data_IF_978392569866
#
_entry.id   IF_978392569866
#
_cell.length_a   1.000
_cell.length_b   1.000
_cell.length_c   1.000
_cell.angle_alpha   90.00
_cell.angle_beta   90.00
_cell.angle_gamma   90.00
#
_symmetry.space_group_name_H-M   'P 1'
#
loop_
_entity.id
_entity.type
_entity.pdbx_description
1 polymer ?
#
# COMPACT_ATOMS: atom_id res chain seq x y z
N UNK A 1 -2.81 2.45 -44.14
CA UNK A 1 -1.98 1.03 -43.60
C UNK A 1 -0.74 1.31 -42.99
N UNK A 2 0.05 1.94 -43.41
CA UNK A 2 1.27 2.48 -42.85
C UNK A 2 1.54 3.64 -41.55
N UNK A 3 0.03 4.54 -41.51
CA UNK A 3 0.23 5.59 -40.83
C UNK A 3 -0.92 5.08 -39.98
N UNK A 4 -1.70 4.28 -40.47
CA UNK A 4 -2.47 3.57 -39.25
C UNK A 4 -1.83 2.64 -38.10
N UNK A 5 -0.74 1.46 -38.66
CA UNK A 5 -0.51 0.71 -38.03
C UNK A 5 0.80 1.55 -37.20
N UNK A 6 1.61 2.68 -37.39
CA UNK A 6 2.40 3.24 -36.70
C UNK A 6 1.43 4.02 -35.24
N UNK A 7 0.33 4.49 -35.68
CA UNK A 7 -0.68 5.08 -35.38
C UNK A 7 -0.80 4.26 -34.15
N UNK A 8 -1.74 3.06 -33.95
CA UNK A 8 -1.92 2.09 -33.28
C UNK A 8 -1.09 2.15 -32.37
N UNK A 9 0.54 1.50 -32.53
CA UNK A 9 1.64 1.18 -31.65
C UNK A 9 1.80 2.29 -30.86
N UNK A 10 2.05 3.10 -31.10
CA UNK A 10 1.63 4.30 -30.13
C UNK A 10 0.67 4.35 -28.93
N UNK A 11 -0.46 4.20 -29.73
CA UNK A 11 -2.08 3.93 -28.58
C UNK A 11 -2.01 3.14 -27.42
N UNK A 12 -1.13 1.80 -27.83
CA UNK A 12 -0.94 0.73 -27.29
C UNK A 12 0.73 0.63 -26.21
N UNK A 13 1.36 1.42 -26.80
CA UNK A 13 2.63 1.86 -25.93
C UNK A 13 1.87 3.24 -24.33
N UNK A 14 0.87 3.80 -24.61
CA UNK A 14 0.08 4.35 -23.85
C UNK A 14 -0.48 3.58 -23.12
N UNK A 15 -1.31 2.84 -23.47
CA UNK A 15 -2.13 2.10 -22.70
C UNK A 15 -1.50 0.91 -21.36
N UNK A 16 -0.13 0.76 -22.00
CA UNK A 16 0.65 -0.11 -21.22
C UNK A 16 1.43 0.93 -20.23
N UNK A 17 1.81 2.12 -20.16
CA UNK A 17 2.02 3.16 -19.72
C UNK A 17 0.91 3.54 -18.62
N UNK A 18 -0.11 4.07 -18.99
CA UNK A 18 -1.50 3.73 -17.76
C UNK A 18 -1.62 2.03 -17.25
N UNK A 19 -1.52 0.96 -17.56
CA UNK A 19 -1.71 0.15 -17.26
C UNK A 19 -0.56 0.05 -16.28
N UNK A 20 0.87 0.33 -15.84
CA UNK A 20 1.86 0.45 -15.60
C UNK A 20 1.38 1.33 -14.17
N UNK A 21 1.16 2.69 -14.66
CA UNK A 21 0.89 3.35 -13.55
C UNK A 21 -0.41 3.05 -12.58
N UNK A 22 -1.65 2.62 -13.49
CA UNK A 22 -2.45 2.28 -12.32
C UNK A 22 -2.39 1.02 -11.58
N UNK A 23 -1.04 0.46 -11.94
CA UNK A 23 -0.62 -0.97 -10.95
C UNK A 23 0.24 -0.26 -9.76
N UNK A 24 0.70 0.78 -9.94
CA UNK A 24 1.39 1.79 -9.00
C UNK A 24 0.44 2.02 -7.62
N UNK A 25 -0.71 3.11 -8.46
CA UNK A 25 -1.87 3.56 -7.82
C UNK A 25 -3.18 2.40 -7.45
N UNK A 26 -3.30 1.50 -8.12
CA UNK A 26 -3.69 0.46 -7.32
C UNK A 26 -2.79 -0.11 -5.94
N UNK A 27 -1.89 -0.57 -5.77
CA UNK A 27 -1.10 -1.21 -4.99
C UNK A 27 -0.66 0.02 -3.84
N UNK A 28 -0.55 1.49 -4.03
CA UNK A 28 -0.91 1.90 -2.80
C UNK A 28 -1.87 2.38 -1.84
N UNK A 29 -3.31 2.02 -3.02
CA UNK A 29 -4.38 2.06 -2.29
C UNK A 29 -4.70 1.16 -1.03
N UNK A 30 -4.21 -0.19 -2.18
CA UNK A 30 -4.86 -1.19 -1.51
C UNK A 30 -3.72 -1.35 0.12
N UNK A 31 -2.75 -1.08 -0.43
CA UNK A 31 -1.71 -0.55 1.05
C UNK A 31 -2.57 0.05 2.07
N UNK A 32 -2.67 1.46 1.60
CA UNK A 32 -3.20 2.07 2.72
C UNK A 32 -4.55 1.96 3.36
N UNK A 33 -5.31 0.71 2.63
CA UNK A 33 -6.67 0.23 3.11
C UNK A 33 -5.89 -1.19 4.48
N UNK A 34 -5.38 -1.61 3.59
CA UNK A 34 -4.65 -2.34 4.16
C UNK A 34 -4.01 -2.10 6.10
N UNK A 35 -3.17 -0.54 5.75
CA UNK A 35 -2.58 -0.16 7.13
C UNK A 35 -3.68 0.14 7.63
N UNK A 36 -4.60 1.16 7.69
CA UNK A 36 -5.45 1.27 8.05
C UNK A 36 -6.60 0.52 8.93
N UNK A 37 -6.07 -0.50 8.78
CA UNK A 37 -6.87 -1.76 9.80
C UNK A 37 -7.20 -1.40 11.16
N UNK A 38 -6.59 -0.83 11.94
CA UNK A 38 -6.90 -0.13 13.02
C UNK A 38 -7.72 0.66 13.18
N UNK A 39 -8.00 1.56 12.68
CA UNK A 39 -8.73 2.60 12.43
C UNK A 39 -10.12 2.41 11.81
N UNK A 40 -10.28 0.87 11.22
CA UNK A 40 -11.48 0.60 10.58
C UNK A 40 -13.02 0.87 11.67
N UNK A 41 -13.06 1.12 12.60
CA UNK A 41 -13.94 1.04 14.12
C UNK A 41 -14.20 2.56 13.86
N UNK A 42 -13.38 3.37 13.40
CA UNK A 42 -13.76 5.11 13.08
C UNK A 42 -14.25 5.60 12.18
N UNK A 43 -13.93 4.97 11.16
CA UNK A 43 -14.55 4.98 9.59
C UNK A 43 -15.71 4.36 9.69
N UNK A 44 -16.26 3.27 10.31
CA UNK A 44 -17.36 2.68 10.27
C UNK A 44 -18.29 3.65 11.34
N UNK A 45 -17.53 4.07 12.22
CA UNK A 45 -18.41 5.10 12.93
C UNK A 45 -18.98 6.59 12.72
N UNK A 46 -17.91 6.85 11.51
CA UNK A 46 -18.15 8.23 10.74
C UNK A 46 -19.31 7.94 9.92
N UNK A 47 -19.41 6.63 8.95
CA UNK A 47 -20.10 6.32 8.56
C UNK A 47 -21.51 6.41 8.98
N UNK A 48 -21.65 5.21 9.91
CA UNK A 48 -22.68 5.10 11.05
C UNK A 48 -23.23 6.32 11.30
N UNK A 49 -22.87 7.29 11.41
CA UNK A 49 -23.13 9.02 12.15
C UNK A 49 -23.99 9.72 10.51
N UNK A 50 -23.37 9.44 9.75
CA UNK A 50 -23.96 9.83 8.11
C UNK A 50 -25.02 8.87 7.55
N UNK A 51 -24.93 7.52 8.08
CA UNK A 51 -26.13 6.68 6.88
C UNK A 51 -27.35 6.42 8.47
N UNK A 52 -26.99 6.43 9.53
CA UNK A 52 -27.95 6.19 10.57
C UNK A 52 -28.19 4.38 10.81
N UNK A 53 -27.54 4.09 10.18
CA UNK A 53 -27.32 2.47 10.60
C UNK A 53 -25.52 1.62 10.65
N UNK A 54 -25.36 0.61 11.50
CA UNK A 54 -24.71 0.28 11.75
C UNK A 54 -24.19 -0.86 10.65
N UNK A 55 -22.96 -1.16 9.44
CA UNK A 55 -22.57 -1.43 9.21
C UNK A 55 -20.72 -1.38 8.72
N UNK A 56 -20.28 -2.64 8.60
CA UNK A 56 -18.34 -2.50 8.35
C UNK A 56 -18.26 -1.84 7.60
N UNK A 57 -18.55 -0.67 7.22
CA UNK A 57 -18.02 -0.09 5.68
C UNK A 57 -16.84 -0.30 5.05
N UNK A 58 -15.65 -0.33 6.39
CA UNK A 58 -13.98 -0.66 5.74
C UNK A 58 -14.18 -1.96 4.84
N UNK A 59 -14.56 -3.23 5.79
CA UNK A 59 -14.59 -4.04 4.50
C UNK A 59 -14.97 -3.95 3.22
N UNK A 60 -16.39 -3.75 2.84
CA UNK A 60 -16.41 -3.55 1.03
C UNK A 60 -15.54 -2.52 0.43
N UNK A 61 -14.89 -2.05 1.05
CA UNK A 61 -13.66 -0.47 0.78
C UNK A 61 -12.85 -1.14 0.68
N UNK A 62 -12.26 -2.24 1.04
CA UNK A 62 -11.29 -3.04 1.69
C UNK A 62 -10.85 -4.16 -0.09
N UNK A 63 -12.31 -5.16 0.13
CA UNK A 63 -12.73 -5.52 -0.57
C UNK A 63 -12.33 -4.73 -2.13
N UNK A 64 -13.25 -4.01 -2.52
CA UNK A 64 -13.00 -2.75 -3.54
C UNK A 64 -11.98 -2.98 -4.15
N UNK A 65 -11.00 -2.52 -2.99
CA UNK A 65 -9.54 -1.92 -3.29
C UNK A 65 -8.86 -3.22 -3.80
N UNK A 66 -8.49 -4.75 -3.35
CA UNK A 66 -7.94 -5.60 -3.52
C UNK A 66 -8.54 -6.28 -4.49
N UNK A 67 -9.69 -6.22 -4.73
CA UNK A 67 -10.31 -6.49 -6.80
C UNK A 67 -9.74 -5.63 -7.47
N UNK A 68 -9.72 -4.48 -7.22
CA UNK A 68 -9.17 -3.70 -8.32
C UNK A 68 -7.71 -3.60 -8.46
N UNK A 69 -6.88 -4.14 -7.13
CA UNK A 69 -5.45 -4.64 -7.69
C UNK A 69 -5.27 -5.75 -7.92
N UNK A 70 -6.30 -6.70 -7.77
CA UNK A 70 -5.55 -7.78 -8.36
C UNK A 70 -6.12 -7.88 -9.64
N UNK A 71 -7.42 -7.63 -10.20
CA UNK A 71 -7.64 -7.15 -11.52
C UNK A 71 -6.77 -6.56 -12.58
N UNK A 72 -5.96 -5.40 -11.80
CA UNK A 72 -5.08 -4.40 -12.93
C UNK A 72 -3.76 -5.81 -12.73
N UNK A 73 -3.20 -6.19 -11.55
CA UNK A 73 -2.09 -6.62 -11.49
C UNK A 73 -2.12 -8.17 -12.61
N UNK A 74 -3.25 -8.59 -12.84
CA UNK A 74 -3.88 -9.81 -13.12
C UNK A 74 -3.18 -8.98 -14.91
N UNK A 75 -3.89 -8.26 -15.56
CA UNK A 75 -4.19 -7.45 -16.97
C UNK A 75 -2.50 -6.74 -17.17
N UNK A 76 -1.21 -6.60 -16.27
CA UNK A 76 0.11 -6.44 -16.33
C UNK A 76 0.70 -7.84 -16.35
N UNK A 77 0.74 -8.54 -16.07
CA UNK A 77 1.04 -9.87 -15.95
C UNK A 77 0.83 -10.54 -17.37
N UNK A 78 -0.12 -10.46 -17.99
CA UNK A 78 -0.69 -10.89 -19.30
C UNK A 78 -0.48 -9.84 -20.21
N UNK A 79 0.01 -8.67 -20.00
CA UNK A 79 0.95 -7.67 -20.88
C UNK A 79 2.23 -8.37 -20.99
N UNK A 80 2.99 -8.44 -19.68
CA UNK A 80 3.86 -8.82 -19.50
C UNK A 80 4.07 -10.10 -20.39
N UNK A 81 3.64 -11.09 -20.50
CA UNK A 81 3.75 -11.95 -21.12
C UNK A 81 3.43 -11.95 -22.69
N UNK A 82 2.43 -11.03 -22.95
CA UNK A 82 2.51 -10.97 -24.55
C UNK A 82 3.70 -10.17 -24.76
N UNK A 83 4.82 -9.35 -24.06
CA UNK A 83 5.92 -8.84 -24.34
C UNK A 83 7.46 -9.97 -24.63
N UNK A 84 7.05 -10.75 -23.52
CA UNK A 84 7.73 -12.19 -23.50
C UNK A 84 7.65 -12.50 -24.77
N UNK A 85 6.54 -13.11 -24.98
CA UNK A 85 6.74 -13.88 -26.33
C UNK A 85 7.06 -13.22 -27.62
N UNK A 86 7.24 -11.62 -27.42
CA UNK A 86 7.22 -11.03 -28.99
C UNK A 86 6.32 -10.65 -29.36
N UNK A 87 4.57 -10.87 -28.59
CA UNK A 87 3.36 -10.23 -29.36
C UNK A 87 3.38 -9.05 -28.78
N UNK A 88 2.53 -7.96 -29.96
CA UNK A 88 1.99 -7.11 -29.21
C UNK A 88 1.30 -6.71 -28.50
N UNK A 89 1.29 -5.94 -27.42
CA UNK A 89 0.28 -5.95 -26.39
C UNK A 89 -1.26 -5.51 -27.08
N UNK A 90 -2.37 -6.09 -26.78
CA UNK A 90 -3.75 -5.47 -27.54
C UNK A 90 -4.82 -5.75 -26.59
N UNK A 91 -4.64 -4.76 -25.99
CA UNK A 91 -5.84 -4.68 -24.37
C UNK A 91 -7.14 -4.50 -25.20
N UNK A 92 -7.95 -5.61 -24.43
CA UNK A 92 -9.09 -5.35 -25.29
C UNK A 92 -10.15 -4.40 -24.82
N UNK A 93 -10.77 -3.81 -25.59
CA UNK A 93 -11.90 -2.42 -25.70
C UNK A 93 -12.29 -2.47 -23.95
N UNK A 94 -12.75 -3.55 -23.57
CA UNK A 94 -13.53 -4.03 -22.08
C UNK A 94 -12.24 -3.33 -21.18
N UNK A 95 -11.23 -4.16 -21.08
CA UNK A 95 -10.32 -4.14 -20.62
C UNK A 95 -10.16 -2.28 -19.99
N UNK A 96 -9.49 -1.94 -21.28
CA UNK A 96 -9.30 -0.34 -21.56
C UNK A 96 -10.40 0.27 -20.89
N UNK A 97 -12.00 0.33 -20.69
CA UNK A 97 -12.40 0.98 -20.11
C UNK A 97 -12.65 0.31 -18.38
N UNK A 98 -12.16 -0.88 -18.17
CA UNK A 98 -12.33 -1.64 -17.04
C UNK A 98 -11.32 -0.38 -15.77
N UNK A 99 -10.15 -0.52 -16.35
CA UNK A 99 -9.26 0.23 -16.03
C UNK A 99 -8.95 1.75 -15.89
N UNK A 100 -9.93 2.35 -16.96
CA UNK A 100 -10.00 3.56 -17.11
C UNK A 100 -11.00 3.89 -15.23
N UNK A 101 -12.26 2.96 -15.54
CA UNK A 101 -13.17 2.97 -14.02
C UNK A 101 -12.36 3.28 -12.97
N UNK A 102 -11.58 2.28 -12.56
CA UNK A 102 -10.43 1.59 -11.23
C UNK A 102 -9.78 3.11 -11.23
N UNK A 103 -9.25 3.53 -12.47
CA UNK A 103 -8.44 4.84 -12.16
C UNK A 103 -9.05 6.34 -11.81
N UNK A 104 -10.44 6.29 -11.90
CA UNK A 104 -11.08 7.10 -11.53
C UNK A 104 -11.71 7.19 -10.57
N UNK A 105 -12.14 5.67 -9.77
CA UNK A 105 -12.46 5.68 -8.92
C UNK A 105 -11.62 5.60 -7.79
N UNK A 106 -10.18 5.21 -7.98
CA UNK A 106 -9.46 5.39 -7.20
C UNK A 106 -8.83 7.42 -6.86
N UNK A 107 -8.54 7.83 -8.21
CA UNK A 107 -9.03 9.10 -7.73
C UNK A 107 -9.74 9.94 -6.83
N UNK A 108 -11.54 9.34 -7.24
CA UNK A 108 -12.64 10.08 -6.58
C UNK A 108 -12.26 9.42 -4.84
N UNK A 109 -12.01 8.75 -4.56
CA UNK A 109 -11.18 7.89 -3.09
C UNK A 109 -10.46 8.74 -2.55
N UNK A 110 -9.30 8.57 -3.31
CA UNK A 110 -8.07 9.78 -2.51
C UNK A 110 -8.89 11.24 -2.30
N UNK A 111 -9.29 11.59 -3.46
CA UNK A 111 -9.94 13.07 -2.84
C UNK A 111 -10.70 13.10 -1.56
N UNK A 112 -11.55 12.16 -1.50
CA UNK A 112 -12.41 11.92 -0.73
C UNK A 112 -11.59 11.35 0.84
N UNK A 113 -10.92 10.87 1.10
CA UNK A 113 -9.56 10.13 1.91
C UNK A 113 -9.68 11.96 2.60
N UNK A 114 -8.66 12.57 1.31
CA UNK A 114 -8.38 13.88 1.57
C UNK A 114 -9.22 14.97 2.06
N UNK A 115 -10.64 14.76 2.25
CA UNK A 115 -11.51 15.82 2.34
C UNK A 115 -11.88 15.23 3.53
N UNK A 116 -12.29 14.16 4.12
CA UNK A 116 -12.86 12.91 5.33
C UNK A 116 -12.10 12.73 6.30
N UNK A 117 -10.63 12.42 5.99
CA UNK A 117 -10.07 11.89 6.71
C UNK A 117 -8.67 12.35 7.19
N UNK A 118 -8.00 13.50 6.30
CA UNK A 118 -6.80 13.88 5.87
C UNK A 118 -5.56 13.66 7.13
N UNK A 119 -5.94 13.19 8.59
CA UNK A 119 -5.27 12.87 9.55
C UNK A 119 -4.17 11.74 9.40
N UNK A 120 -5.16 10.64 8.14
CA UNK A 120 -4.57 9.23 8.22
C UNK A 120 -3.52 9.36 7.01
N UNK A 121 -3.83 10.39 6.29
CA UNK A 121 -2.09 10.61 5.60
C UNK A 121 -1.01 10.25 6.02
N UNK A 122 -0.63 10.69 7.78
CA UNK A 122 0.66 10.83 8.14
C UNK A 122 0.98 9.34 8.69
N UNK A 123 -0.52 8.58 8.56
CA UNK A 123 -0.15 7.33 8.85
C UNK A 123 0.56 6.14 8.06
N UNK A 124 0.27 6.90 6.56
CA UNK A 124 0.74 6.24 5.70
C UNK A 124 2.44 6.23 5.60
N UNK A 125 3.02 7.66 5.90
CA UNK A 125 4.53 7.72 5.86
C UNK A 125 5.07 6.79 6.99
N UNK A 126 4.61 6.88 8.11
CA UNK A 126 5.01 6.08 9.34
C UNK A 126 5.13 4.60 8.89
N UNK A 127 3.65 3.72 8.25
CA UNK A 127 3.42 2.34 8.10
C UNK A 127 4.39 2.16 6.76
N UNK A 128 4.73 3.12 5.89
CA UNK A 128 6.08 2.91 4.64
C UNK A 128 7.38 2.84 5.36
N UNK A 129 7.67 3.28 6.30
CA UNK A 129 9.07 3.53 6.71
C UNK A 129 9.09 2.00 8.05
N UNK A 130 8.17 1.78 8.22
CA UNK A 130 8.20 0.86 9.03
C UNK A 130 8.42 -0.80 7.86
N UNK A 131 7.38 -0.41 7.11
CA UNK A 131 7.66 -1.79 6.17
C UNK A 131 8.49 -1.63 4.87
N UNK A 132 9.14 -0.61 4.55
CA UNK A 132 10.18 -0.16 3.94
C UNK A 132 11.18 -1.53 3.56
N UNK A 133 11.74 -2.20 4.82
CA UNK A 133 12.57 -3.22 4.43
C UNK A 133 11.87 -3.85 3.56
N UNK A 134 10.63 -4.42 3.90
CA UNK A 134 9.83 -5.66 3.25
C UNK A 134 9.65 -5.22 2.12
N UNK A 135 8.77 -4.10 1.70
CA UNK A 135 9.07 -3.78 0.21
C UNK A 135 9.64 -3.58 -0.52
N UNK A 136 11.19 -3.14 -0.04
CA UNK A 136 12.57 -3.14 -0.51
C UNK A 136 12.72 -4.75 -0.96
N UNK A 137 13.32 -5.50 -0.15
CA UNK A 137 13.10 -7.20 -0.74
C UNK A 137 11.82 -7.43 -1.61
N UNK A 138 10.34 -6.65 -1.65
CA UNK A 138 9.72 -7.36 -2.78
C UNK A 138 10.54 -7.09 -3.94
N UNK A 139 10.75 -5.29 -4.10
CA UNK A 139 10.56 -5.17 -5.42
C UNK A 139 11.98 -5.09 -6.02
N UNK A 140 13.42 -5.28 -5.14
CA UNK A 140 14.44 -6.37 -5.75
C UNK A 140 14.56 -7.87 -6.43
N UNK A 141 13.33 -8.35 -5.45
CA UNK A 141 12.65 -10.07 -6.49
C UNK A 141 11.51 -9.26 -7.64
N UNK A 142 11.19 -7.91 -7.18
CA UNK A 142 10.05 -8.17 -8.64
C UNK A 142 11.25 -7.66 -9.77
N UNK A 143 12.35 -6.50 -9.66
CA UNK A 143 13.54 -6.47 -10.84
C UNK A 143 14.26 -7.73 -10.50
N UNK A 144 14.60 -8.49 -10.46
CA UNK A 144 15.50 -9.41 -10.78
C UNK A 144 14.64 -10.61 -11.81
N UNK A 145 13.23 -10.74 -11.24
CA UNK A 145 11.74 -11.46 -12.36
C UNK A 145 12.65 -10.75 -13.86
N UNK A 146 12.23 -9.13 -13.79
CA UNK A 146 11.72 -8.61 -15.23
C UNK A 146 13.11 -8.59 -15.30
N UNK A 147 14.73 -8.49 -15.83
CA UNK A 147 15.46 -9.07 -15.75
C UNK A 147 15.23 -9.71 -16.81
N UNK A 148 15.12 -10.86 -17.19
CA UNK A 148 15.24 -11.67 -17.99
C UNK A 148 14.33 -10.90 -19.23
N UNK A 149 13.35 -10.31 -18.54
CA UNK A 149 12.27 -9.77 -19.61
C UNK A 149 12.64 -8.84 -20.79
N UNK A 150 13.79 -7.94 -20.11
CA UNK A 150 14.33 -6.76 -20.03
C UNK A 150 15.86 -7.33 -21.04
N UNK A 151 16.41 -7.95 -20.64
CA UNK A 151 17.40 -8.77 -21.18
C UNK A 151 16.71 -9.22 -23.09
N UNK A 152 15.79 -9.81 -22.79
CA UNK A 152 15.04 -10.54 -24.29
C UNK A 152 14.29 -9.38 -25.16
N UNK A 153 14.15 -8.33 -24.64
CA UNK A 153 13.87 -7.14 -25.19
C UNK A 153 15.15 -6.11 -25.92
N UNK A 154 16.12 -6.42 -25.15
CA UNK A 154 17.31 -5.83 -25.52
C UNK A 154 18.30 -7.15 -26.67
N UNK A 155 18.24 -7.76 -26.80
CA UNK A 155 18.22 -8.17 -27.28
C UNK A 155 17.71 -8.92 -29.32
N UNK A 156 15.99 -8.50 -29.02
CA UNK A 156 15.46 -8.40 -30.09
C UNK A 156 15.29 -7.23 -30.73
N UNK A 157 16.17 -5.83 -29.67
CA UNK A 157 15.94 -4.82 -30.72
C UNK A 157 17.13 -4.30 -31.42
N UNK A 158 16.57 -3.82 -32.32
CA UNK A 158 17.91 -3.93 -33.89
C UNK A 158 18.19 -1.99 -33.85
N UNK A 159 17.07 -1.28 -32.85
CA UNK A 159 17.89 0.23 -31.98
C UNK A 159 18.63 0.17 -31.41
N UNK A 160 19.89 0.68 -31.27
CA UNK A 160 20.56 0.94 -30.49
C UNK A 160 20.29 2.20 -29.55
N UNK A 161 19.34 2.89 -29.89
CA UNK A 161 18.92 4.22 -29.31
C UNK A 161 18.00 3.76 -28.22
N UNK A 162 17.09 3.12 -28.44
CA UNK A 162 16.29 1.44 -27.46
C UNK A 162 16.94 1.27 -26.34
N UNK A 163 17.87 -0.14 -27.49
CA UNK A 163 18.59 -0.63 -26.46
C UNK A 163 19.42 0.24 -25.30
N UNK A 164 20.11 1.06 -25.75
CA UNK A 164 20.70 2.13 -24.99
C UNK A 164 19.63 2.64 -23.71
N UNK A 165 18.55 3.10 -23.56
CA UNK A 165 17.53 3.64 -22.76
C UNK A 165 17.19 2.81 -22.16
N UNK A 166 16.76 1.20 -22.34
CA UNK A 166 16.27 0.46 -21.89
C UNK A 166 17.04 -0.18 -20.58
N UNK A 167 18.49 -0.25 -21.15
CA UNK A 167 19.59 -0.40 -20.12
C UNK A 167 20.07 0.16 -19.53
N UNK A 168 19.82 1.93 -19.40
CA UNK A 168 19.70 3.36 -18.52
C UNK A 168 19.04 3.25 -17.60
N UNK A 169 17.70 2.62 -18.39
CA UNK A 169 16.42 2.85 -17.02
C UNK A 169 16.63 1.83 -15.85
N UNK A 170 17.08 0.50 -16.54
CA UNK A 170 17.20 -0.72 -15.64
C UNK A 170 18.34 -0.49 -14.98
N UNK A 171 19.42 0.10 -15.46
CA UNK A 171 20.33 0.12 -14.60
C UNK A 171 20.17 1.64 -13.54
N UNK A 172 19.73 1.93 -13.71
CA UNK A 172 19.06 3.04 -12.83
C UNK A 172 18.33 3.01 -11.56
N UNK A 173 17.41 1.98 -12.06
CA UNK A 173 15.97 1.54 -11.20
C UNK A 173 17.11 0.82 -10.24
N UNK A 174 18.15 -0.06 -10.63
CA UNK A 174 19.03 -1.07 -9.91
C UNK A 174 19.46 -0.43 -8.33
N UNK A 175 20.27 0.62 -9.23
CA UNK A 175 21.42 1.80 -8.58
C UNK A 175 20.23 2.48 -7.53
N UNK A 176 19.33 2.95 -7.75
CA UNK A 176 18.44 3.61 -6.79
C UNK A 176 17.78 2.14 -5.77
N UNK A 177 17.38 1.33 -6.28
CA UNK A 177 17.15 0.24 -5.33
C UNK A 177 18.03 0.09 -4.51
N UNK A 178 19.60 -0.61 -4.75
CA UNK A 178 20.27 -0.84 -4.12
C UNK A 178 20.96 0.61 -3.50
N UNK A 179 20.67 1.72 -3.18
CA UNK A 179 21.06 2.96 -2.03
C UNK A 179 19.59 3.00 -1.63
N UNK A 180 18.56 2.79 -1.63
CA UNK A 180 17.40 2.59 -0.94
C UNK A 180 17.59 2.22 0.82
N UNK A 181 18.31 1.53 0.96
CA UNK A 181 18.73 0.83 2.76
C UNK A 181 19.69 1.62 3.11
N UNK A 182 20.38 2.71 2.56
CA UNK A 182 20.83 3.90 2.92
C UNK A 182 20.09 4.91 3.69
N UNK A 183 19.27 5.06 3.37
CA UNK A 183 18.13 5.83 3.15
C UNK A 183 16.85 5.73 4.25
N UNK A 184 16.42 4.02 4.21
CA UNK A 184 15.42 3.51 5.26
C UNK A 184 15.98 3.98 7.08
N UNK A 185 15.49 4.71 7.26
CA UNK A 185 14.88 5.03 8.98
C UNK A 185 13.75 4.27 9.23
N UNK A 186 14.38 2.91 10.13
CA UNK A 186 12.99 2.22 10.84
C UNK A 186 12.75 2.77 11.99
N UNK A 187 11.33 2.96 12.21
CA UNK A 187 10.68 3.69 13.61
C UNK A 187 10.43 2.68 14.99
N UNK A 188 10.86 1.16 14.21
CA UNK A 188 11.00 0.40 15.41
C UNK A 188 12.10 -0.20 15.32
N UNK A 189 13.54 0.60 14.92
CA UNK A 189 14.15 -0.11 15.72
C UNK A 189 15.00 1.35 15.71
N UNK A 190 14.54 1.96 16.83
CA UNK A 190 15.86 3.12 17.75
C UNK A 190 16.72 2.70 18.59
N UNK A 191 17.70 3.59 18.39
CA UNK A 191 18.42 4.00 19.78
C UNK A 191 17.69 4.33 21.09
N UNK A 192 18.59 3.42 22.36
CA UNK A 192 18.06 3.99 23.23
C UNK A 192 18.00 5.63 23.64
N UNK A 193 18.63 6.56 23.09
CA UNK A 193 19.17 7.91 22.89
C UNK A 193 18.31 8.23 22.33
N UNK A 194 18.01 7.79 21.19
CA UNK A 194 16.55 8.09 20.38
C UNK A 194 14.87 8.15 21.14
N UNK A 195 15.18 7.85 22.44
CA UNK A 195 13.77 6.99 23.09
C UNK A 195 13.28 8.07 23.86
N UNK A 196 12.15 8.79 23.08
CA UNK A 196 11.19 9.66 24.44
C UNK A 196 11.53 9.27 25.75
N UNK A 197 11.05 10.12 26.26
CA UNK A 197 10.45 9.53 27.95
C UNK A 197 10.05 8.44 27.98
N UNK A 198 9.80 7.36 28.75
CA UNK A 198 9.06 6.06 29.43
C UNK A 198 7.66 6.59 29.54
N UNK A 199 6.66 5.85 28.37
CA UNK A 199 4.96 6.47 28.59
C UNK A 199 4.95 6.26 30.22
N UNK A 200 3.92 6.64 30.45
CA UNK A 200 3.19 6.35 31.68
C UNK A 200 2.05 5.31 31.15
N UNK A 201 2.33 4.16 32.27
CA UNK A 201 1.53 3.29 32.25
C UNK A 201 0.45 3.03 33.04
N UNK A 202 -0.59 3.07 32.16
CA UNK A 202 -1.97 3.25 33.33
C UNK A 202 -3.02 2.12 33.24
N UNK A 203 -2.95 1.23 34.66
CA UNK A 203 -3.47 0.07 34.78
C UNK A 203 -4.93 0.25 34.71
N UNK A 204 -5.42 -0.09 33.49
CA UNK A 204 -7.27 0.36 32.88
C UNK A 204 -7.75 -1.12 33.86
N UNK A 205 -8.83 -0.62 35.02
CA UNK A 205 -9.44 -1.33 35.40
C UNK A 205 -8.89 -2.29 36.42
N UNK A 206 -7.08 -2.04 36.91
CA UNK A 206 -6.27 -2.84 37.13
C UNK A 206 -5.32 -3.35 36.33
N UNK A 207 -4.90 -4.87 36.32
CA UNK A 207 -4.28 -5.37 35.70
C UNK A 207 -5.79 -6.57 34.92
N UNK A 208 -6.47 -6.61 34.29
CA UNK A 208 -7.37 -7.57 34.03
C UNK A 208 -7.28 -8.94 33.84
N UNK A 209 -6.02 -8.71 32.75
CA UNK A 209 -5.52 -10.65 32.39
C UNK A 209 -5.01 -11.37 33.75
N UNK A 210 -4.85 -10.41 34.55
CA UNK A 210 -4.03 -11.19 35.92
C UNK A 210 -4.53 -11.58 37.18
N UNK A 211 -5.89 -10.86 37.15
CA UNK A 211 -7.06 -10.44 38.27
C UNK A 211 -7.99 -9.60 37.71
N UNK A 212 -9.49 -9.93 38.67
CA UNK A 212 -10.82 -9.63 37.81
C UNK A 212 -10.38 -8.13 38.33
N UNK A 213 -11.32 -7.54 36.82
CA UNK A 213 -11.21 -6.10 36.90
C UNK A 213 -11.86 -5.47 37.69
N UNK A 214 -12.07 -4.20 38.09
CA UNK A 214 -11.98 -3.17 39.04
C UNK A 214 -12.44 -3.52 40.71
N UNK A 215 -10.92 -5.07 41.09
CA UNK A 215 -10.95 -5.08 42.32
C UNK A 215 -9.76 -4.92 42.90
N UNK A 216 -9.80 -4.61 44.28
CA UNK A 216 -8.35 -4.19 45.00
C UNK A 216 -7.53 -5.20 44.92
N UNK A 217 -8.17 -6.28 44.86
CA UNK A 217 -6.60 -7.13 43.94
C UNK A 217 -6.05 -7.15 42.95
N UNK A 218 -6.99 -6.67 41.81
CA UNK A 218 -6.04 -6.31 40.61
C UNK A 218 -5.47 -5.27 40.29
N UNK A 219 -6.07 -3.68 41.44
CA UNK A 219 -5.27 -2.49 41.64
C UNK A 219 -3.87 -3.01 42.49
N UNK A 220 -3.77 -3.79 43.13
CA UNK A 220 -2.35 -4.60 43.97
C UNK A 220 -1.63 -4.85 42.75
N UNK A 221 -2.04 -5.93 42.23
CA UNK A 221 -1.26 -6.47 41.45
C UNK A 221 -0.74 -5.41 40.01
N UNK A 222 -1.73 -4.23 39.65
CA UNK A 222 -0.84 -3.15 38.92
C UNK A 222 0.00 -2.45 39.69
N UNK A 223 -0.11 -2.46 41.12
CA UNK A 223 0.95 -1.52 41.61
C UNK A 223 1.96 -2.19 41.97
N UNK A 224 1.87 -3.77 42.18
CA UNK A 224 3.55 -4.24 41.90
C UNK A 224 4.07 -4.50 40.67
N UNK A 225 3.15 -4.11 39.27
CA UNK A 225 3.84 -4.25 38.11
C UNK A 225 4.51 -3.07 38.17
N UNK A 226 4.58 -1.71 38.95
CA UNK A 226 5.01 -0.50 38.86
C UNK A 226 4.41 0.00 37.68
N UNK A 227 2.79 0.14 37.71
CA UNK A 227 2.02 0.77 36.66
C UNK A 227 2.21 2.19 37.38
N UNK A 228 1.99 3.55 36.62
CA UNK A 228 2.22 5.06 36.95
C UNK A 228 1.39 5.88 37.22
N UNK A 229 -0.27 4.82 37.25
CA UNK A 229 -1.24 5.10 37.53
C UNK A 229 -2.72 4.28 37.12
N UNK A 230 -3.89 4.33 37.87
CA UNK A 230 -5.28 3.27 37.47
C UNK A 230 -5.99 3.96 37.00
N UNK A 231 -6.52 3.49 36.29
CA UNK A 231 -8.59 3.65 36.38
C UNK A 231 -9.23 2.42 36.28
N UNK A 232 -10.22 3.46 37.15
CA UNK A 232 -11.04 2.68 37.93
C UNK A 232 -12.60 3.21 37.06
N UNK A 233 -13.57 2.42 37.40
CA UNK A 233 -15.13 3.01 36.66
C UNK A 233 -16.04 2.53 37.82
N UNK A 234 -16.55 3.74 38.61
CA UNK A 234 -17.58 4.46 39.90
C UNK A 234 -18.82 3.86 39.00
N UNK A 235 -19.98 3.49 39.54
CA UNK A 235 -21.44 3.17 39.51
C UNK A 235 -21.98 4.02 40.91
N UNK A 236 -23.09 4.74 40.90
CA UNK A 236 -23.66 4.51 42.02
C UNK A 236 -25.08 4.02 41.87
N UNK A 237 -25.05 3.36 43.20
CA UNK A 237 -26.36 2.06 43.25
C UNK A 237 -27.18 3.02 44.23
#
# INVERSE_FOLDING_TARGET
MLFERSCRVEWERLWFLILCTGFFMTLVWFYFWWEVHNDYNEFNWYMYNKKGYWNDWSVPVLVLASTGFIYVTFLLILALCHIAVGQQMNLHWLHKVGLTVVLVAILVAVISVNQLWNEEWDIILISFQATAPFLHIGAVAAATILAWLIAGQFARSDRVVFQTFLLLVYLGLLIALYLVPLIIYSPCIMKREDLSRRPAVIGNRGVPMLAPENTLMSFQKAAEWRADGFNINVTIR
#
